data_IF_395061595921
#
_entry.id   IF_395061595921
#
_cell.length_a   1.000
_cell.length_b   1.000
_cell.length_c   1.000
_cell.angle_alpha   90.00
_cell.angle_beta   90.00
_cell.angle_gamma   90.00
#
_symmetry.space_group_name_H-M   'P 1'
#
loop_
_entity.id
_entity.type
_entity.pdbx_description
1 polymer ?
#
# COMPACT_ATOMS: atom_id res chain seq x y z
N UNK A 1 -11.99 -3.47 -26.58
CA UNK A 1 -10.95 -3.75 -25.59
C UNK A 1 -12.12 -4.81 -24.47
N UNK A 2 -12.52 -5.68 -23.73
CA UNK A 2 -12.65 -6.06 -22.64
C UNK A 2 -13.04 -5.13 -21.54
N UNK A 3 -13.82 -5.20 -20.75
CA UNK A 3 -13.45 -4.33 -19.40
C UNK A 3 -12.95 -4.67 -18.45
N UNK A 4 -11.94 -4.24 -17.71
CA UNK A 4 -10.86 -4.32 -16.90
C UNK A 4 -11.90 -5.45 -15.94
N UNK A 5 -11.39 -6.47 -15.83
CA UNK A 5 -12.56 -7.40 -14.15
C UNK A 5 -12.20 -7.01 -13.16
N UNK A 6 -12.65 -7.14 -12.20
CA UNK A 6 -12.52 -6.55 -10.39
C UNK A 6 -13.26 -8.16 -9.92
N UNK A 7 -12.18 -8.91 -9.23
CA UNK A 7 -12.20 -9.79 -8.43
C UNK A 7 -12.06 -9.54 -6.99
N UNK A 8 -12.88 -9.92 -6.23
CA UNK A 8 -12.46 -9.83 -4.80
C UNK A 8 -12.37 -10.82 -4.40
N UNK A 9 -11.33 -11.50 -3.74
CA UNK A 9 -11.21 -12.49 -2.58
C UNK A 9 -12.26 -13.00 -1.70
N UNK A 10 -12.98 -14.11 -1.94
CA UNK A 10 -14.07 -14.10 -0.35
C UNK A 10 -13.32 -14.36 0.55
N UNK A 11 -12.56 -13.51 1.31
CA UNK A 11 -12.08 -13.63 2.74
C UNK A 11 -13.40 -13.79 3.53
N UNK A 12 -14.87 -13.11 3.43
CA UNK A 12 -15.43 -13.27 4.67
C UNK A 12 -15.97 -14.88 4.68
N UNK A 13 -16.06 -15.81 3.67
CA UNK A 13 -16.47 -17.01 3.94
C UNK A 13 -15.36 -17.85 4.80
N UNK A 14 -13.72 -17.72 4.70
CA UNK A 14 -13.19 -17.99 5.13
C UNK A 14 -12.96 -17.62 6.63
N UNK A 15 -13.35 -16.15 6.91
CA UNK A 15 -13.20 -15.88 8.85
C UNK A 15 -14.43 -16.62 9.28
N UNK A 16 -15.84 -16.48 8.17
CA UNK A 16 -17.06 -16.95 8.81
C UNK A 16 -16.68 -18.80 9.24
N UNK A 17 -15.49 -19.46 8.47
CA UNK A 17 -15.20 -20.83 9.10
C UNK A 17 -14.64 -21.09 9.81
N UNK A 18 -13.57 -19.43 10.16
CA UNK A 18 -12.42 -19.43 11.17
C UNK A 18 -13.44 -19.57 12.87
N UNK A 19 -14.64 -18.55 12.58
CA UNK A 19 -15.42 -18.56 13.95
C UNK A 19 -15.88 -19.99 14.25
N UNK A 20 -16.68 -20.42 12.94
CA UNK A 20 -17.30 -21.98 13.29
C UNK A 20 -16.19 -22.88 13.91
N UNK A 21 -15.03 -22.77 14.08
CA UNK A 21 -13.82 -23.67 14.20
C UNK A 21 -13.17 -24.53 13.12
N UNK A 22 -13.60 -24.10 12.02
CA UNK A 22 -13.22 -24.68 10.83
C UNK A 22 -12.49 -24.69 9.92
N UNK A 23 -11.89 -23.07 10.16
CA UNK A 23 -10.65 -22.87 9.66
C UNK A 23 -9.06 -22.90 9.79
N UNK A 24 -8.48 -23.12 9.47
CA UNK A 24 -7.00 -23.17 9.70
C UNK A 24 -6.27 -23.30 8.91
N UNK A 25 -4.79 -23.37 8.68
CA UNK A 25 -3.23 -22.90 8.49
C UNK A 25 -3.50 -23.32 6.59
N UNK A 26 -4.31 -24.62 6.39
CA UNK A 26 -4.54 -24.96 5.09
C UNK A 26 -5.59 -24.38 4.11
N UNK A 27 -7.31 -24.16 4.65
CA UNK A 27 -7.86 -23.00 4.44
C UNK A 27 -7.31 -21.64 4.10
N UNK A 28 -6.58 -21.10 4.89
CA UNK A 28 -5.51 -19.64 4.68
C UNK A 28 -4.69 -19.59 3.56
N UNK A 29 -4.10 -20.74 2.93
CA UNK A 29 -3.40 -20.94 1.81
C UNK A 29 -4.04 -21.07 0.75
N UNK A 30 -4.82 -22.26 1.17
CA UNK A 30 -5.54 -22.67 -0.08
C UNK A 30 -7.13 -21.85 -0.52
N UNK A 31 -7.62 -21.46 -0.18
CA UNK A 31 -8.79 -20.80 0.34
C UNK A 31 -8.54 -19.40 0.04
N UNK A 32 -7.93 -18.79 0.39
CA UNK A 32 -7.58 -17.56 0.97
C UNK A 32 -6.32 -16.34 -0.08
N UNK A 33 -5.01 -17.37 0.25
CA UNK A 33 -3.96 -16.53 -0.76
C UNK A 33 -3.97 -17.26 -2.15
N UNK A 34 -4.04 -18.52 -2.56
CA UNK A 34 -4.26 -19.57 -3.70
C UNK A 34 -4.52 -18.33 -4.88
N UNK A 35 -5.89 -17.62 -4.62
CA UNK A 35 -6.18 -16.87 -5.66
C UNK A 35 -5.18 -15.38 -6.00
N UNK A 36 -4.47 -15.57 -5.47
CA UNK A 36 -3.10 -14.53 -5.52
C UNK A 36 -1.63 -15.53 -5.90
N UNK A 37 -2.00 -16.48 -5.94
CA UNK A 37 -0.64 -17.37 -5.98
C UNK A 37 0.03 -16.79 -7.09
N UNK A 38 0.23 -16.29 -8.22
CA UNK A 38 0.83 -15.94 -9.07
C UNK A 38 1.83 -14.62 -8.79
N UNK A 39 1.07 -13.72 -7.82
CA UNK A 39 2.16 -12.31 -6.90
C UNK A 39 2.57 -13.04 -6.15
N UNK A 40 2.56 -13.91 -5.45
CA UNK A 40 3.21 -15.11 -3.98
C UNK A 40 4.75 -15.44 -4.94
N UNK A 41 4.27 -15.91 -6.13
CA UNK A 41 5.65 -16.84 -7.24
C UNK A 41 6.72 -15.87 -7.16
N UNK A 42 5.77 -14.19 -7.93
CA UNK A 42 6.57 -13.60 -8.09
C UNK A 42 7.68 -12.88 -7.10
N UNK A 43 6.91 -12.51 -5.50
CA UNK A 43 7.46 -12.59 -4.31
C UNK A 43 8.97 -13.54 -3.93
N UNK A 44 8.53 -14.63 -4.59
CA UNK A 44 9.52 -16.26 -4.42
C UNK A 44 8.60 -16.51 -3.15
N UNK A 45 7.25 -16.28 -2.58
CA UNK A 45 7.21 -17.22 -1.36
C UNK A 45 5.65 -18.21 -1.46
N UNK A 46 6.34 -19.35 -1.43
CA UNK A 46 5.68 -20.20 -1.60
C UNK A 46 4.15 -20.73 -0.58
N UNK A 47 3.56 -21.58 -1.09
CA UNK A 47 1.92 -20.92 -0.66
C UNK A 47 2.06 -22.36 0.73
N UNK A 48 3.29 -23.33 0.75
CA UNK A 48 3.40 -24.59 1.56
C UNK A 48 4.67 -24.49 1.83
N UNK A 49 5.59 -24.34 2.65
CA UNK A 49 7.16 -24.97 2.90
C UNK A 49 7.07 -26.10 2.46
N UNK A 50 8.47 -26.52 2.04
CA UNK A 50 8.95 -27.71 1.36
C UNK A 50 8.98 -28.87 3.29
N UNK A 51 9.69 -27.79 4.08
CA UNK A 51 10.22 -28.44 5.06
C UNK A 51 9.32 -28.21 6.54
N UNK A 52 9.46 -28.84 7.21
CA UNK A 52 9.17 -28.37 8.73
C UNK A 52 9.52 -27.07 8.75
N UNK A 53 8.69 -26.02 9.88
CA UNK A 53 8.93 -24.76 10.20
C UNK A 53 9.71 -23.59 9.06
N UNK A 54 9.47 -24.23 7.63
CA UNK A 54 10.11 -23.19 6.26
C UNK A 54 9.22 -22.09 6.32
N UNK A 55 9.88 -21.22 5.76
CA UNK A 55 9.41 -19.88 5.04
C UNK A 55 7.98 -20.37 4.21
N UNK A 56 7.02 -19.91 4.54
CA UNK A 56 6.19 -19.92 3.34
C UNK A 56 4.99 -18.50 3.68
N UNK A 57 3.71 -18.91 2.79
CA UNK A 57 2.43 -17.83 2.81
C UNK A 57 2.45 -17.58 4.36
N UNK A 58 1.75 -18.04 5.24
CA UNK A 58 2.05 -17.94 6.45
C UNK A 58 2.14 -17.43 7.08
N UNK A 59 4.23 -17.40 7.20
CA UNK A 59 4.94 -16.41 7.71
C UNK A 59 5.25 -15.25 7.27
N UNK A 60 5.27 -15.31 5.67
CA UNK A 60 5.28 -14.17 5.37
C UNK A 60 4.04 -13.05 5.25
N UNK A 61 2.76 -14.13 5.58
CA UNK A 61 1.37 -12.81 5.93
C UNK A 61 1.98 -12.17 7.47
N UNK A 62 2.17 -12.83 8.53
CA UNK A 62 2.67 -12.82 9.32
C UNK A 62 3.27 -11.31 9.83
N UNK A 63 4.94 -11.67 8.69
CA UNK A 63 5.26 -10.20 8.56
C UNK A 63 4.57 -9.13 8.05
N UNK A 64 3.99 -9.30 7.22
CA UNK A 64 3.17 -7.83 6.37
C UNK A 64 2.39 -7.93 7.53
N UNK A 65 2.07 -8.22 9.31
CA UNK A 65 0.81 -7.82 9.46
C UNK A 65 -0.50 -8.45 9.72
N UNK A 66 -0.17 -9.32 8.76
CA UNK A 66 -2.01 -9.41 8.67
C UNK A 66 -2.13 -11.37 9.53
N UNK A 67 -3.41 -11.43 10.37
CA UNK A 67 -4.24 -12.14 10.73
C UNK A 67 -3.67 -13.66 10.30
N UNK A 68 -3.30 -14.83 11.09
CA UNK A 68 -3.26 -15.88 10.51
C UNK A 68 -3.93 -16.99 11.57
N UNK A 69 -4.85 -18.26 11.32
CA UNK A 69 -5.13 -19.20 12.16
C UNK A 69 -3.74 -19.51 12.98
N UNK A 70 -2.34 -19.10 13.30
CA UNK A 70 -1.71 -18.74 14.35
C UNK A 70 -1.85 -17.84 15.12
N UNK A 71 -2.69 -17.14 15.19
CA UNK A 71 -3.15 -15.89 16.30
C UNK A 71 -4.51 -16.18 17.05
N UNK A 72 -4.80 -15.45 18.10
CA UNK A 72 -5.49 -15.68 18.70
C UNK A 72 -7.01 -15.47 18.05
N UNK A 73 -7.76 -16.45 17.95
CA UNK A 73 -9.53 -16.62 17.27
C UNK A 73 -10.45 -14.97 18.27
N UNK A 74 -9.77 -14.17 19.43
CA UNK A 74 -10.27 -13.55 19.31
C UNK A 74 -10.27 -12.79 19.16
N UNK A 75 -9.29 -12.23 18.42
CA UNK A 75 -9.19 -10.87 17.48
C UNK A 75 -10.29 -11.13 16.34
N UNK A 76 -10.53 -12.63 15.97
CA UNK A 76 -11.57 -12.71 14.32
C UNK A 76 -12.59 -12.24 15.34
N UNK A 77 -13.47 -13.01 16.09
CA UNK A 77 -14.41 -12.16 16.91
C UNK A 77 -14.59 -10.78 17.07
N UNK A 78 -13.52 -10.02 17.65
CA UNK A 78 -13.90 -8.33 18.06
C UNK A 78 -13.47 -7.64 17.09
N UNK A 79 -12.92 -8.01 15.64
CA UNK A 79 -12.73 -7.26 14.54
C UNK A 79 -13.08 -7.10 12.89
N UNK A 80 -13.79 -8.49 13.09
CA UNK A 80 -14.30 -9.06 12.01
C UNK A 80 -16.07 -8.72 11.62
N UNK A 81 -16.91 -8.66 12.92
CA UNK A 81 -18.23 -7.79 12.44
C UNK A 81 -18.03 -6.14 12.35
N UNK A 82 -16.84 -5.56 12.88
CA UNK A 82 -16.07 -4.21 12.90
C UNK A 82 -16.12 -3.98 10.86
N UNK A 83 -15.52 -4.56 10.43
CA UNK A 83 -14.68 -4.88 9.33
C UNK A 83 -15.76 -4.93 8.38
N UNK A 84 -16.64 -5.99 8.74
CA UNK A 84 -18.26 -6.22 7.85
C UNK A 84 -19.00 -4.46 8.00
N UNK A 85 -18.79 -4.20 9.44
CA UNK A 85 -19.77 -2.67 9.02
C UNK A 85 -19.04 -1.65 8.31
N UNK A 86 -18.05 -1.53 8.30
CA UNK A 86 -17.12 -0.37 7.57
C UNK A 86 -17.64 -0.35 5.89
N UNK A 87 -18.78 -1.39 5.46
CA UNK A 87 -19.30 -1.32 4.18
C UNK A 87 -18.18 -1.43 2.98
N UNK A 88 -16.93 -1.54 2.89
CA UNK A 88 -15.71 -1.90 2.43
C UNK A 88 -15.76 -3.08 0.78
N UNK A 89 -16.55 -3.99 1.97
CA UNK A 89 -16.24 -5.19 0.85
C UNK A 89 -17.80 -5.19 0.05
N UNK A 90 -18.83 -4.47 -0.08
CA UNK A 90 -19.80 -3.64 -0.97
C UNK A 90 -19.12 -2.79 -1.97
N UNK A 91 -18.35 -1.80 -1.16
CA UNK A 91 -17.45 -0.44 -1.96
C UNK A 91 -16.34 -0.66 -3.03
N UNK A 92 -16.38 -1.94 -3.00
CA UNK A 92 -14.45 -2.09 -3.53
C UNK A 92 -14.78 -1.77 -4.82
N UNK A 93 -15.65 -2.65 -5.48
CA UNK A 93 -15.89 -2.17 -6.67
C UNK A 93 -15.79 -1.04 -7.39
N UNK A 94 -16.79 -0.46 -6.99
CA UNK A 94 -16.84 0.80 -7.08
C UNK A 94 -15.77 1.87 -6.79
N UNK A 95 -14.62 1.51 -6.15
CA UNK A 95 -13.90 2.43 -5.86
C UNK A 95 -12.92 2.31 -6.77
N UNK A 96 -12.29 1.39 -7.19
CA UNK A 96 -11.46 0.44 -8.36
C UNK A 96 -12.23 1.22 -9.50
N UNK A 97 -13.67 0.70 -9.90
CA UNK A 97 -13.65 1.48 -11.64
C UNK A 97 -13.58 2.92 -11.32
N UNK A 98 -13.97 3.83 -10.17
CA UNK A 98 -13.88 4.75 -10.17
C UNK A 98 -12.35 5.45 -10.66
N UNK A 99 -11.86 4.79 -10.43
CA UNK A 99 -9.95 4.90 -10.42
C UNK A 99 -9.58 4.56 -11.61
N UNK A 100 -10.08 3.33 -12.36
CA UNK A 100 -10.26 3.10 -13.87
C UNK A 100 -10.78 3.97 -14.81
N UNK A 101 -12.03 4.29 -14.59
CA UNK A 101 -12.75 5.75 -15.41
C UNK A 101 -11.74 6.98 -15.24
N UNK A 102 -11.16 7.21 -14.22
CA UNK A 102 -10.04 8.62 -13.91
C UNK A 102 -8.47 8.21 -15.42
N UNK A 103 -8.55 6.89 -15.36
CA UNK A 103 -7.01 6.86 -16.49
C UNK A 103 -8.15 7.02 -18.03
N UNK A 104 -9.18 6.26 -17.96
CA UNK A 104 -9.84 6.03 -19.52
C UNK A 104 -10.51 7.37 -19.95
N UNK A 105 -10.69 8.35 -19.07
CA UNK A 105 -11.12 9.94 -19.38
C UNK A 105 -9.74 10.43 -20.00
N UNK A 106 -8.34 9.86 -19.77
CA UNK A 106 -7.43 10.49 -20.39
C UNK A 106 -7.16 9.91 -21.93
N UNK A 107 -7.46 8.89 -21.95
CA UNK A 107 -7.32 8.31 -23.00
C UNK A 107 -5.71 7.10 -22.90
N UNK A 108 -5.76 6.41 -20.96
CA UNK A 108 -5.16 5.35 -21.04
C UNK A 108 -6.24 4.51 -20.73
N UNK A 109 -5.69 3.22 -21.24
CA UNK A 109 -6.40 1.96 -20.96
C UNK A 109 -4.98 1.29 -20.36
N UNK A 110 -5.57 0.79 -19.12
CA UNK A 110 -5.25 -0.17 -18.10
C UNK A 110 -4.48 -1.82 -18.73
N UNK A 111 -2.93 -1.96 -18.95
CA UNK A 111 -2.86 -3.19 -19.94
C UNK A 111 -2.96 -4.30 -18.70
N UNK A 112 -4.33 -4.38 -18.17
CA UNK A 112 -4.37 -5.23 -17.26
C UNK A 112 -5.80 -6.36 -17.43
N UNK A 113 -5.84 -7.73 -17.61
CA UNK A 113 -7.41 -7.94 -17.72
C UNK A 113 -8.25 -8.19 -16.86
N UNK A 114 -7.78 -8.52 -15.57
CA UNK A 114 -7.80 -8.24 -14.09
C UNK A 114 -7.38 -7.94 -13.13
N UNK A 115 -8.06 -7.58 -12.19
CA UNK A 115 -7.04 -6.82 -10.98
C UNK A 115 -8.25 -8.05 -9.36
N UNK A 116 -7.45 -8.35 -8.64
CA UNK A 116 -7.17 -9.28 -7.47
C UNK A 116 -7.38 -8.29 -6.38
N UNK A 117 -8.67 -7.86 -5.65
CA UNK A 117 -8.57 -7.06 -4.22
C UNK A 117 -9.18 -8.60 -3.20
N UNK A 118 -8.00 -8.09 -2.01
CA UNK A 118 -8.25 -9.23 -1.24
C UNK A 118 -8.07 -8.36 0.08
N UNK A 119 -9.72 -8.20 1.15
CA UNK A 119 -9.59 -7.52 2.10
C UNK A 119 -9.47 -8.13 3.20
N UNK A 120 -8.07 -7.86 4.10
CA UNK A 120 -8.10 -8.97 5.44
C UNK A 120 -8.09 -8.55 6.74
N UNK A 121 -8.46 -9.01 7.63
CA UNK A 121 -7.78 -8.87 8.95
C UNK A 121 -6.40 -8.91 9.48
N UNK A 122 -6.27 -7.15 9.48
CA UNK A 122 -4.77 -7.57 10.13
C UNK A 122 -4.24 -8.19 11.86
N UNK A 123 -2.73 -8.32 11.98
CA UNK A 123 -2.94 -9.13 13.52
C UNK A 123 -2.81 -7.47 14.71
N UNK A 124 -3.84 -7.65 15.36
CA UNK A 124 -3.60 -6.31 16.43
C UNK A 124 -2.56 -6.79 17.22
N UNK A 125 -1.38 -7.36 17.25
CA UNK A 125 -0.35 -7.42 18.26
C UNK A 125 0.64 -6.86 17.10
N UNK A 126 0.39 -6.91 15.84
CA UNK A 126 1.83 -6.97 15.00
C UNK A 126 2.22 -5.55 15.23
N UNK A 127 3.63 -5.32 15.29
CA UNK A 127 3.91 -3.59 15.16
C UNK A 127 3.81 -2.67 13.69
N UNK A 128 3.53 -3.25 12.65
CA UNK A 128 2.90 -3.26 11.65
C UNK A 128 1.73 -2.45 11.86
N UNK A 129 0.84 -3.05 12.28
CA UNK A 129 -0.23 -2.55 12.02
C UNK A 129 -0.93 -0.99 13.39
N UNK A 130 0.10 -1.72 14.79
CA UNK A 130 0.16 -0.60 15.65
C UNK A 130 0.53 0.97 15.04
N UNK A 131 1.84 0.57 14.15
CA UNK A 131 2.70 2.24 13.68
C UNK A 131 1.66 2.31 12.50
N UNK A 132 0.85 2.18 12.09
CA UNK A 132 -0.09 2.47 10.83
C UNK A 132 -1.51 2.37 11.12
N UNK A 133 -1.58 2.83 12.80
CA UNK A 133 -3.02 2.87 12.86
C UNK A 133 -4.07 1.88 12.26
N UNK A 134 -3.52 0.91 12.50
CA UNK A 134 -4.42 -0.57 12.46
C UNK A 134 -4.77 -0.73 10.58
N UNK A 135 -4.34 0.10 9.85
CA UNK A 135 -3.97 -0.59 8.49
C UNK A 135 -3.11 -0.65 7.72
N UNK A 136 -2.71 -1.23 6.56
CA UNK A 136 -1.81 -0.98 5.68
C UNK A 136 -2.30 -1.67 4.39
N UNK A 137 -1.80 -1.42 3.23
CA UNK A 137 -2.00 -1.84 1.95
C UNK A 137 -0.12 -2.43 1.01
N UNK A 138 -1.26 -3.07 -0.41
CA UNK A 138 -0.19 -3.62 -0.89
C UNK A 138 -1.06 -3.39 -2.36
N UNK A 139 -0.15 -2.36 -3.30
CA UNK A 139 -0.63 -2.21 -4.59
C UNK A 139 0.61 -2.56 -5.45
N UNK A 140 1.88 -3.02 -4.89
CA UNK A 140 3.28 -3.38 -5.38
C UNK A 140 3.12 -4.02 -6.88
N UNK A 141 2.43 -5.14 -7.20
CA UNK A 141 2.03 -5.56 -8.33
C UNK A 141 1.20 -5.61 -9.07
N UNK A 142 1.24 -5.43 -10.21
CA UNK A 142 0.08 -5.66 -11.45
C UNK A 142 -0.93 -5.86 -11.35
N UNK A 143 -2.83 -5.80 -10.83
CA UNK A 143 -3.25 -6.74 -10.64
C UNK A 143 -3.80 -7.64 -9.52
N UNK A 144 -2.77 -7.01 -8.29
CA UNK A 144 -3.08 -7.66 -7.23
C UNK A 144 -3.02 -6.47 -6.10
N UNK A 145 -4.23 -6.15 -4.89
CA UNK A 145 -4.14 -5.55 -3.84
C UNK A 145 -4.80 -6.11 -2.57
N UNK A 146 -3.80 -6.04 -2.33
CA UNK A 146 -4.36 -5.95 -0.42
C UNK A 146 -5.00 -5.27 0.75
N UNK A 147 -5.48 -5.24 1.44
CA UNK A 147 -5.70 -4.25 2.26
C UNK A 147 -6.21 -5.12 3.66
N UNK A 148 -4.88 -4.64 4.73
CA UNK A 148 -4.97 -5.35 5.68
C UNK A 148 -5.10 -4.58 6.82
N UNK A 149 -6.61 -4.75 8.05
CA UNK A 149 -7.12 -3.57 8.81
C UNK A 149 -7.18 -4.55 10.21
N UNK A 150 -6.95 -3.86 11.16
CA UNK A 150 -7.61 -3.42 12.50
C UNK A 150 -8.43 -2.65 12.67
N UNK A 151 -9.63 -2.91 12.29
CA UNK A 151 -10.80 -1.97 12.48
C UNK A 151 -10.85 -0.71 13.42
N UNK A 152 -10.94 0.14 13.35
CA UNK A 152 -11.27 1.66 14.21
C UNK A 152 -12.12 2.65 13.75
N UNK A 153 -12.01 3.78 14.51
CA UNK A 153 -12.85 4.79 14.17
C UNK A 153 -11.92 5.86 12.94
N UNK A 154 -10.68 5.35 13.20
CA UNK A 154 -10.19 6.14 12.56
C UNK A 154 -9.63 5.59 11.02
N UNK A 155 -9.38 4.62 11.30
CA UNK A 155 -9.39 3.88 9.70
C UNK A 155 -10.49 3.27 8.69
N UNK A 156 -11.28 3.55 9.70
CA UNK A 156 -12.87 2.83 8.86
C UNK A 156 -13.02 3.57 7.71
N UNK A 157 -13.08 4.87 7.83
CA UNK A 157 -13.44 6.16 7.30
C UNK A 157 -12.74 6.05 5.90
N UNK A 158 -11.26 5.94 6.05
CA UNK A 158 -9.78 5.88 5.06
C UNK A 158 -9.73 4.64 4.24
N UNK A 159 -10.94 3.27 4.32
CA UNK A 159 -10.84 2.28 3.49
C UNK A 159 -11.16 2.62 1.81
N UNK A 160 -11.60 3.58 1.80
CA UNK A 160 -11.61 3.95 -0.16
C UNK A 160 -10.36 4.37 -0.55
N UNK A 161 -10.19 5.38 0.51
CA UNK A 161 -8.71 6.04 0.23
C UNK A 161 -7.78 5.49 -0.04
N UNK A 162 -7.36 4.45 0.81
CA UNK A 162 -6.52 3.36 1.04
C UNK A 162 -6.36 2.38 -0.08
N UNK A 163 -7.55 1.75 -0.68
CA UNK A 163 -8.08 1.23 -1.63
C UNK A 163 -7.57 2.06 -2.83
N UNK A 164 -7.55 3.33 -3.18
CA UNK A 164 -7.49 4.00 -4.37
C UNK A 164 -6.14 4.46 -4.25
N UNK A 165 -5.41 4.78 -2.94
CA UNK A 165 -3.91 4.75 -2.99
C UNK A 165 -3.25 3.36 -3.33
N UNK A 166 -4.01 1.73 -3.34
CA UNK A 166 -3.07 1.10 -3.44
C UNK A 166 -3.20 0.58 -5.29
N UNK A 167 -4.35 1.18 -5.68
CA UNK A 167 -5.29 1.34 -7.29
C UNK A 167 -4.38 1.93 -7.66
N UNK A 168 -3.70 2.82 -7.43
CA UNK A 168 -2.58 4.16 -7.98
C UNK A 168 -1.33 3.18 -8.32
N UNK A 169 -0.86 2.75 -7.47
CA UNK A 169 0.71 2.13 -7.65
C UNK A 169 0.34 0.73 -8.45
N UNK A 170 -0.74 0.06 -8.75
CA UNK A 170 -1.10 -1.27 -9.93
C UNK A 170 -1.30 -0.33 -10.87
N UNK A 171 -1.44 1.30 -11.24
CA UNK A 171 -1.62 1.42 -13.11
C UNK A 171 0.02 1.85 -12.84
N UNK A 172 0.65 2.83 -11.94
CA UNK A 172 1.91 3.45 -11.92
C UNK A 172 2.95 1.88 -12.01
N UNK A 173 3.09 1.00 -11.86
CA UNK A 173 3.80 -0.38 -11.94
C UNK A 173 3.50 -0.94 -13.77
N UNK A 174 2.27 -0.71 -14.36
CA UNK A 174 1.69 -0.76 -15.51
C UNK A 174 2.91 0.10 -16.44
N UNK A 175 3.25 1.23 -15.99
CA UNK A 175 3.75 2.00 -16.89
C UNK A 175 5.19 2.15 -16.51
N UNK A 176 5.35 2.74 -15.38
CA UNK A 176 7.10 2.60 -14.97
C UNK A 176 7.15 1.20 -14.24
N UNK A 177 7.97 0.20 -14.30
CA UNK A 177 8.49 -0.76 -14.05
C UNK A 177 9.01 -1.02 -12.87
N UNK A 178 9.27 -1.28 -11.19
CA UNK A 178 9.71 -1.32 -9.82
C UNK A 178 10.30 -2.23 -8.97
N UNK A 179 11.80 -1.84 -9.07
CA UNK A 179 12.51 -2.80 -8.55
C UNK A 179 12.88 -2.51 -7.15
N UNK A 180 12.03 -3.60 -5.80
CA UNK A 180 12.11 -3.12 -4.43
C UNK A 180 14.13 -3.29 -4.21
N UNK A 181 14.91 -3.87 -4.67
CA UNK A 181 15.98 -4.29 -4.60
C UNK A 181 16.99 -3.16 -5.08
N UNK A 182 16.52 -2.29 -6.14
CA UNK A 182 17.18 -1.56 -7.23
C UNK A 182 16.40 0.42 -7.01
N UNK A 183 15.34 0.48 -6.71
CA UNK A 183 14.84 1.71 -6.46
C UNK A 183 15.63 2.78 -5.68
N UNK A 184 15.46 4.02 -6.12
CA UNK A 184 16.08 4.80 -5.81
C UNK A 184 14.95 5.55 -4.43
N UNK A 185 15.77 6.26 -3.76
CA UNK A 185 14.74 7.48 -2.70
C UNK A 185 13.85 8.33 -3.52
N UNK A 186 14.28 8.94 -4.49
CA UNK A 186 13.49 9.87 -5.12
C UNK A 186 12.27 9.10 -5.95
N UNK A 187 12.61 8.02 -6.79
CA UNK A 187 11.84 7.21 -7.52
C UNK A 187 10.66 6.41 -6.20
N UNK A 188 10.96 6.23 -5.19
CA UNK A 188 9.86 5.67 -3.97
C UNK A 188 9.32 7.06 -3.48
N UNK A 189 9.53 8.57 -3.49
CA UNK A 189 8.99 9.31 -3.06
C UNK A 189 8.32 9.82 -4.11
N UNK A 190 8.21 9.52 -5.19
CA UNK A 190 7.47 10.22 -6.22
C UNK A 190 6.30 9.11 -6.35
N UNK A 191 6.11 7.72 -6.35
CA UNK A 191 5.44 6.88 -6.40
C UNK A 191 4.50 7.12 -5.19
N UNK A 192 4.92 6.96 -4.05
CA UNK A 192 3.90 7.21 -2.10
C UNK A 192 3.42 8.42 -2.57
N UNK A 193 4.05 9.54 -3.60
CA UNK A 193 3.44 10.76 -3.11
C UNK A 193 2.32 10.88 -4.36
N UNK A 194 2.41 10.52 -5.71
CA UNK A 194 1.64 9.87 -6.54
C UNK A 194 0.18 9.41 -6.06
N UNK A 195 0.61 8.47 -5.30
CA UNK A 195 -0.70 7.68 -4.60
C UNK A 195 -1.52 8.39 -3.66
N UNK A 196 -0.55 8.89 -3.07
CA UNK A 196 -1.28 9.91 -1.67
C UNK A 196 -2.41 10.87 -2.27
N UNK A 197 -1.35 11.46 -3.66
CA UNK A 197 -2.44 12.34 -4.08
C UNK A 197 -3.59 12.10 -4.92
N UNK A 198 -3.60 10.99 -5.73
CA UNK A 198 -4.89 9.89 -6.02
C UNK A 198 -5.74 9.87 -5.08
N UNK A 199 -5.35 9.35 -3.96
CA UNK A 199 -6.61 8.80 -3.06
C UNK A 199 -6.95 10.19 -2.41
N UNK A 200 -5.98 11.81 -2.58
CA UNK A 200 -7.06 12.51 -1.87
C UNK A 200 -7.73 13.09 -3.15
N UNK A 201 -7.19 13.43 -4.22
CA UNK A 201 -8.46 13.86 -5.44
C UNK A 201 -9.86 12.78 -5.10
N UNK A 202 -9.53 11.68 -5.42
CA UNK A 202 -10.82 10.70 -4.89
C UNK A 202 -11.84 10.79 -3.98
N UNK A 203 -10.99 11.12 -2.98
CA UNK A 203 -12.20 10.82 -1.71
C UNK A 203 -11.78 11.90 -0.49
N UNK A 204 -10.68 13.12 -0.66
CA UNK A 204 -10.68 14.47 0.19
C UNK A 204 -9.27 14.29 0.63
N UNK A 205 -8.79 15.49 1.15
CA UNK A 205 -7.86 16.03 1.90
C UNK A 205 -8.02 15.33 3.28
N UNK A 206 -8.77 15.22 4.07
CA UNK A 206 -9.18 15.06 5.44
C UNK A 206 -8.88 13.37 5.29
N UNK A 207 -9.01 12.59 4.62
CA UNK A 207 -8.82 11.57 4.09
C UNK A 207 -7.59 10.17 3.86
N UNK A 208 -6.80 11.23 3.34
CA UNK A 208 -5.57 10.59 3.71
C UNK A 208 -4.58 10.18 4.45
N UNK A 209 -3.73 9.49 4.41
CA UNK A 209 -3.05 8.00 5.39
C UNK A 209 -2.17 9.14 6.38
N UNK A 210 -1.98 8.81 7.72
CA UNK A 210 -1.87 9.34 9.16
C UNK A 210 -0.57 9.80 8.68
N UNK A 211 0.46 9.17 7.84
CA UNK A 211 1.99 10.02 7.58
C UNK A 211 2.23 10.42 6.97
N UNK A 212 0.71 11.66 6.58
CA UNK A 212 1.19 13.00 5.51
C UNK A 212 0.49 14.01 6.84
N UNK A 213 -0.59 13.28 7.38
CA UNK A 213 -1.85 14.28 7.63
C UNK A 213 -1.01 14.65 9.74
N UNK A 214 -0.26 13.53 10.43
CA UNK A 214 0.32 14.03 11.69
C UNK A 214 1.92 14.31 11.68
N UNK A 215 2.65 14.19 10.30
CA UNK A 215 3.57 15.16 9.97
C UNK A 215 4.00 16.63 11.00
N UNK A 216 5.03 16.76 10.91
CA UNK A 216 5.66 17.38 12.39
C UNK A 216 6.65 18.94 10.92
N UNK A 217 5.13 20.10 10.34
CA UNK A 217 5.64 21.16 9.12
C UNK A 217 6.64 22.28 10.29
N UNK A 218 7.46 21.52 11.41
CA UNK A 218 8.93 22.56 11.81
C UNK A 218 9.95 21.82 10.76
N UNK A 219 9.90 20.51 10.78
CA UNK A 219 10.75 19.67 10.30
C UNK A 219 11.03 19.53 8.69
N UNK A 220 9.68 20.38 8.21
CA UNK A 220 9.83 20.07 6.50
C UNK A 220 11.02 20.64 5.87
N UNK A 221 11.71 21.57 6.20
CA UNK A 221 12.87 22.19 6.07
C UNK A 221 13.84 21.07 5.65
N UNK A 222 13.95 21.01 7.45
CA UNK A 222 15.22 19.99 7.04
C UNK A 222 14.97 18.73 6.38
N UNK A 223 13.78 17.90 6.14
CA UNK A 223 13.51 17.12 5.98
C UNK A 223 13.90 17.07 3.87
N UNK A 224 13.89 17.74 3.60
CA UNK A 224 13.74 18.42 1.96
C UNK A 224 15.33 18.56 1.78
N UNK A 225 16.19 19.10 2.79
CA UNK A 225 17.57 19.20 2.45
C UNK A 225 18.08 17.88 2.71
N UNK A 226 17.67 16.78 3.77
CA UNK A 226 18.41 15.50 3.64
C UNK A 226 17.50 14.84 2.74
N UNK A 227 16.68 14.77 2.28
CA UNK A 227 15.96 13.71 1.06
C UNK A 227 16.87 14.37 -0.11
N UNK A 228 16.90 15.75 -0.41
CA UNK A 228 17.51 16.40 -1.57
C UNK A 228 18.73 15.84 -1.96
N UNK A 229 19.81 15.62 -0.65
CA UNK A 229 21.63 15.12 -0.76
C UNK A 229 21.24 13.51 -0.32
N UNK A 230 20.06 13.03 -0.19
CA UNK A 230 20.24 11.29 0.01
C UNK A 230 19.00 10.79 -1.34
N UNK A 231 18.86 11.64 -2.50
CA UNK A 231 18.02 11.41 -3.54
C UNK A 231 17.89 10.26 -4.20
N UNK A 232 19.38 10.18 -4.19
CA UNK A 232 20.03 8.88 -5.61
C UNK A 232 20.22 7.69 -4.23
N UNK A 233 20.69 7.63 -3.42
CA UNK A 233 20.52 6.58 -2.80
C UNK A 233 19.74 4.96 -3.01
N UNK A 234 20.43 4.05 -3.39
CA UNK A 234 19.14 2.99 -3.45
C UNK A 234 18.95 2.12 -3.03
N UNK A 235 18.15 1.25 -3.30
CA UNK A 235 17.64 -0.04 -2.20
C UNK A 235 17.23 -0.07 -1.62
N UNK A 236 16.19 -1.14 -0.49
CA UNK A 236 15.42 -1.01 0.00
C UNK A 236 15.69 -0.75 1.28
N UNK A 237 17.16 -1.19 1.63
CA UNK A 237 18.10 -0.50 3.02
C UNK A 237 18.07 0.64 3.11
N UNK A 238 18.70 0.94 2.33
CA UNK A 238 19.28 2.64 2.38
C UNK A 238 18.03 3.38 2.34
N UNK A 239 17.27 3.11 1.04
CA UNK A 239 15.93 3.81 0.83
C UNK A 239 14.73 4.38 2.13
N UNK A 240 14.88 2.98 3.13
CA UNK A 240 13.94 2.66 4.18
C UNK A 240 14.15 3.70 5.36
N UNK A 241 15.45 4.43 5.55
CA UNK A 241 15.51 5.32 6.09
C UNK A 241 14.76 6.60 5.88
N UNK A 242 15.15 6.74 4.60
CA UNK A 242 14.41 8.13 4.21
C UNK A 242 12.78 8.47 4.51
N UNK A 243 11.78 6.90 3.46
CA UNK A 243 10.66 6.51 4.18
C UNK A 243 10.22 7.14 5.28
N UNK A 244 10.48 5.50 5.88
CA UNK A 244 10.03 5.49 7.30
C UNK A 244 10.38 6.21 8.31
N UNK A 245 11.77 6.67 8.27
CA UNK A 245 12.07 7.90 9.43
C UNK A 245 13.59 6.41 10.42
N UNK A 246 13.77 7.10 11.15
CA UNK A 246 15.10 6.56 12.07
C UNK A 246 14.86 5.63 12.36
N UNK A 247 13.28 5.54 13.34
CA UNK A 247 13.00 4.86 14.59
C UNK A 247 12.77 3.49 13.94
N UNK A 248 12.34 3.30 12.68
CA UNK A 248 11.87 1.96 11.57
C UNK A 248 13.23 1.53 11.14
N UNK A 249 14.50 1.93 10.60
CA UNK A 249 16.04 1.95 10.21
C UNK A 249 16.30 1.64 11.31
N UNK A 250 16.42 1.90 12.26
CA UNK A 250 17.28 0.87 13.75
C UNK A 250 16.35 -0.11 14.26
N UNK A 251 14.69 -0.38 14.18
CA UNK A 251 14.36 -0.92 14.14
C UNK A 251 14.81 -2.28 13.18
N UNK A 252 15.19 -2.23 11.78
CA UNK A 252 15.52 -3.19 10.84
C UNK A 252 16.78 -3.40 10.59
N UNK A 253 17.67 -2.97 11.12
CA UNK A 253 19.26 -2.78 11.19
C UNK A 253 19.68 -1.73 10.15
N UNK A 254 18.98 -0.94 9.75
CA UNK A 254 19.71 -0.18 9.27
C UNK A 254 20.41 1.08 9.65
N UNK A 255 20.67 2.03 9.02
CA UNK A 255 21.85 3.52 9.45
C UNK A 255 20.62 4.30 9.54
N UNK A 256 20.45 5.34 10.68
CA UNK A 256 19.76 6.75 10.83
C UNK A 256 20.35 7.48 9.75
N UNK A 257 19.40 8.49 8.93
CA UNK A 257 19.57 9.32 8.29
C UNK A 257 19.19 11.32 8.60
N UNK A 258 18.61 10.69 10.26
CA UNK A 258 18.44 11.85 10.83
C UNK A 258 16.53 12.58 10.72
N UNK A 259 16.12 11.44 9.87
CA UNK A 259 14.62 12.09 9.40
C UNK A 259 13.46 11.45 10.44
N UNK A 260 12.52 12.19 11.15
CA UNK A 260 11.58 11.36 11.51
C UNK A 260 10.51 10.57 10.95
N UNK A 261 9.60 9.84 11.63
CA UNK A 261 8.62 8.97 10.91
C UNK A 261 7.88 9.86 9.77
N UNK A 262 8.01 8.54 8.86
CA UNK A 262 7.08 8.94 7.58
C UNK A 262 7.66 10.56 7.02
N UNK A 263 8.92 10.76 6.96
CA UNK A 263 9.33 11.91 5.96
C UNK A 263 9.29 11.89 4.64
N UNK A 264 9.95 10.52 4.07
CA UNK A 264 9.05 10.29 2.78
C UNK A 264 8.23 10.49 2.18
N UNK A 265 7.61 9.66 3.18
CA UNK A 265 5.86 10.26 2.20
C UNK A 265 5.31 11.48 2.39
N UNK A 266 5.37 12.46 3.49
CA UNK A 266 5.38 13.46 3.34
C UNK A 266 6.18 14.34 2.06
N UNK A 267 7.44 14.33 2.07
CA UNK A 267 8.12 15.03 1.03
C UNK A 267 7.48 14.92 -0.20
N UNK A 268 7.31 13.22 -0.67
CA UNK A 268 6.27 12.50 -2.06
C UNK A 268 5.68 12.95 -2.21
N UNK A 269 4.59 13.46 -1.25
CA UNK A 269 2.57 14.19 -1.49
C UNK A 269 3.34 15.61 -1.54
N UNK A 270 4.32 16.51 -1.09
CA UNK A 270 4.06 18.25 -1.41
C UNK A 270 4.67 18.13 -2.65
N UNK A 271 5.82 17.18 -3.11
CA UNK A 271 6.54 17.47 -4.21
C UNK A 271 5.36 17.05 -5.25
N UNK A 272 4.71 16.17 -5.88
CA UNK A 272 3.82 15.66 -6.11
C UNK A 272 2.66 17.20 -6.48
N UNK A 273 2.13 17.55 -5.10
CA UNK A 273 1.52 18.78 -5.32
C UNK A 273 2.06 19.94 -6.16
N UNK A 274 3.28 20.50 -5.43
CA UNK A 274 4.41 20.78 -6.60
C UNK A 274 4.34 21.06 -8.27
N UNK A 275 4.44 19.69 -8.64
CA UNK A 275 4.41 19.12 -9.75
C UNK A 275 2.85 19.05 -10.62
N UNK A 276 2.19 18.89 -9.97
CA UNK A 276 0.63 19.33 -10.14
C UNK A 276 0.64 20.74 -10.50
N UNK A 277 0.82 21.52 -9.80
CA UNK A 277 0.84 23.20 -9.94
C UNK A 277 1.84 23.21 -10.60
N UNK A 278 2.80 23.33 -11.37
CA UNK A 278 3.63 23.44 -12.29
C UNK A 278 3.30 23.19 -13.93
N UNK A 279 3.08 21.77 -13.44
CA UNK A 279 2.81 21.24 -15.16
C UNK A 279 1.07 21.43 -15.19
N UNK A 280 0.22 22.08 -14.34
CA UNK A 280 -0.70 21.74 -14.89
C UNK A 280 -2.21 20.50 -15.23
N UNK A 281 -1.10 19.54 -15.21
CA UNK A 281 -1.46 18.20 -15.38
C UNK A 281 -2.58 17.57 -13.95
N UNK A 282 -3.46 16.67 -14.47
CA UNK A 282 -4.36 15.79 -13.38
C UNK A 282 -3.23 15.01 -12.60
N UNK A 283 -3.40 14.54 -11.62
CA UNK A 283 -2.89 13.60 -10.96
C UNK A 283 -2.79 11.87 -11.55
N UNK A 284 -3.73 11.85 -12.92
CA UNK A 284 -3.89 10.61 -13.30
C UNK A 284 -3.03 10.58 -14.17
N UNK A 285 -2.51 11.96 -15.32
CA UNK A 285 -1.69 12.51 -16.04
C UNK A 285 -0.66 12.33 -15.26
N UNK A 286 -0.33 12.52 -14.21
CA UNK A 286 1.15 12.67 -13.43
C UNK A 286 1.58 10.77 -12.77
N UNK A 287 0.67 9.99 -12.77
CA UNK A 287 1.23 8.75 -12.93
C UNK A 287 1.73 8.30 -13.71
N UNK A 288 1.36 8.75 -14.95
CA UNK A 288 1.61 8.24 -16.23
C UNK A 288 2.78 8.91 -16.65
N UNK A 289 3.44 9.53 -15.96
CA UNK A 289 4.86 10.58 -16.40
C UNK A 289 6.56 10.04 -15.69
N UNK A 290 7.25 9.70 -16.25
CA UNK A 290 8.77 9.11 -15.90
C UNK A 290 8.62 10.07 -14.12
N UNK A 291 9.43 9.42 -13.80
CA UNK A 291 10.05 10.17 -12.47
C UNK A 291 10.64 11.54 -12.41
N UNK A 292 12.03 10.75 -13.31
CA UNK A 292 12.74 12.21 -13.62
C UNK A 292 12.14 13.70 -14.26
N UNK A 293 11.06 13.28 -15.21
CA UNK A 293 10.24 14.45 -15.71
C UNK A 293 9.69 15.17 -14.79
N UNK A 294 8.44 14.30 -13.76
CA UNK A 294 8.13 14.72 -12.63
C UNK A 294 9.35 15.57 -11.52
N UNK A 295 10.48 14.90 -10.91
CA UNK A 295 11.57 15.56 -10.59
C UNK A 295 11.78 17.49 -10.94
N UNK A 296 12.33 16.62 -11.82
CA UNK A 296 12.42 18.21 -12.90
C UNK A 296 11.52 19.43 -12.91
N UNK A 297 10.13 19.06 -13.35
CA UNK A 297 9.33 19.63 -13.53
C UNK A 297 8.80 20.38 -11.69
N UNK A 298 8.80 19.90 -11.07
CA UNK A 298 8.40 19.58 -9.93
C UNK A 298 8.97 21.09 -9.01
N UNK A 299 10.69 21.05 -9.56
CA UNK A 299 11.51 21.97 -8.92
C UNK A 299 11.20 22.39 -7.57
N UNK A 300 11.38 21.10 -6.96
CA UNK A 300 10.79 20.89 -5.38
C UNK A 300 12.39 20.94 -4.85
N UNK A 301 13.66 19.96 -4.97
CA UNK A 301 14.72 20.50 -4.84
C UNK A 301 15.66 21.72 -5.20
N UNK A 302 15.41 22.15 -6.11
CA UNK A 302 16.06 23.88 -6.64
C UNK A 302 16.36 24.47 -5.79
#
# INVERSE_FOLDING_TARGET
>A
MEKLKINLINSLDFYDKCLLGNGNENSFRYELMQPMKTMWDYLNVPLKATQSNGYDIVMASEMLGIWTPRKSIQQVKDNFPELIESGIFEEYQEVISKGIDEFEKRGYSIPLEEIYVNILLGDEDSQEMKVNKGYSGFGGIPGYIMLMIVPNDFNKKRLKSALAHEFNHNVRFTFEPFNHGDVTVEEYIVLEGLAECFAEEMYGKELIGPWIADFDKEEMEYSIEVIKEGRMAKGFGEVSAYMFGDDVAKKRGYSPVGLSANAGYTIGYHLIKQYLVNSNKSIAEATLTPTEEIIRVSKFFD
#
